data_IF_507315123862
#
_entry.id   IF_507315123862
#
_cell.length_a   1.000
_cell.length_b   1.000
_cell.length_c   1.000
_cell.angle_alpha   90.00
_cell.angle_beta   90.00
_cell.angle_gamma   90.00
#
_symmetry.space_group_name_H-M   'P 1'
#
loop_
_entity.id
_entity.type
_entity.pdbx_description
1 polymer ?
#
# COMPACT_ATOMS: atom_id res chain seq x y z
N UNK A 1 -8.24 9.44 32.85
CA UNK A 1 -7.72 9.87 31.22
C UNK A 1 -7.95 8.10 30.52
N UNK A 2 -8.46 8.50 29.51
CA UNK A 2 -9.37 7.13 28.88
C UNK A 2 -8.15 6.53 27.79
N UNK A 3 -7.97 5.45 28.30
CA UNK A 3 -6.93 4.69 27.21
C UNK A 3 -7.50 4.32 26.24
N UNK A 4 -6.36 4.06 25.20
CA UNK A 4 -7.37 3.65 23.42
C UNK A 4 -7.47 1.51 23.64
N UNK A 5 -7.72 1.32 23.01
CA UNK A 5 -7.85 -0.29 22.44
C UNK A 5 -6.78 -0.36 21.76
N UNK A 6 -6.18 -1.54 21.60
CA UNK A 6 -5.10 -1.64 20.61
C UNK A 6 -5.40 -1.42 19.16
N UNK A 7 -7.17 -1.82 18.87
CA UNK A 7 -7.68 -2.00 17.66
C UNK A 7 -7.87 -0.35 16.89
N UNK A 8 -8.23 0.62 18.41
CA UNK A 8 -8.36 1.86 17.89
C UNK A 8 -7.21 2.69 17.54
N UNK A 9 -6.13 2.09 18.19
CA UNK A 9 -5.04 3.05 18.05
C UNK A 9 -4.40 2.11 16.83
N UNK A 10 -4.71 1.18 16.36
CA UNK A 10 -4.30 1.11 15.15
C UNK A 10 -4.80 1.50 13.89
N UNK A 11 -5.86 2.01 13.96
CA UNK A 11 -6.87 2.74 13.39
C UNK A 11 -6.47 3.95 13.10
N UNK A 12 -5.95 4.81 14.32
CA UNK A 12 -5.71 5.94 14.06
C UNK A 12 -4.10 6.41 13.77
N UNK A 13 -3.11 5.57 13.70
CA UNK A 13 -2.30 5.55 13.28
C UNK A 13 -1.39 5.04 12.14
N UNK A 14 -2.58 4.40 11.70
CA UNK A 14 -2.81 2.92 10.30
C UNK A 14 -1.96 2.35 10.01
N UNK A 15 -1.95 1.55 11.50
CA UNK A 15 -0.91 -0.06 11.77
C UNK A 15 -2.20 -0.88 11.47
N UNK A 16 -1.65 -2.03 11.20
CA UNK A 16 -2.29 -3.06 11.89
C UNK A 16 -2.02 -3.78 12.89
N UNK A 17 -3.44 -4.41 13.46
CA UNK A 17 -3.76 -4.98 14.87
C UNK A 17 -2.38 -5.95 15.51
N UNK A 18 -1.63 -6.50 14.31
CA UNK A 18 -0.97 -7.24 14.45
C UNK A 18 0.70 -6.28 14.84
N UNK A 19 0.66 -5.21 13.86
CA UNK A 19 2.07 -4.30 14.50
C UNK A 19 1.68 -3.98 15.89
N UNK A 20 0.50 -3.13 16.06
CA UNK A 20 0.37 -3.24 17.44
C UNK A 20 1.05 -3.86 18.40
N UNK A 21 0.32 -5.65 18.41
CA UNK A 21 0.76 -5.96 19.08
C UNK A 21 2.53 -6.48 19.53
N UNK A 22 2.65 -6.14 17.95
CA UNK A 22 4.41 -6.40 18.29
C UNK A 22 5.45 -5.12 18.98
N UNK A 23 4.69 -4.21 18.90
CA UNK A 23 5.01 -3.04 19.09
C UNK A 23 5.01 -2.73 21.12
N UNK A 24 3.56 -3.77 21.52
CA UNK A 24 4.02 -3.63 23.07
C UNK A 24 4.65 -4.94 23.33
N UNK A 25 4.32 -6.02 22.81
CA UNK A 25 5.75 -7.07 23.26
C UNK A 25 7.25 -6.63 23.23
N UNK A 26 7.79 -5.42 22.42
CA UNK A 26 8.86 -5.12 21.87
C UNK A 26 8.92 -3.73 22.82
N UNK A 27 7.79 -3.06 24.10
CA UNK A 27 8.12 -2.50 24.49
C UNK A 27 8.10 -1.01 23.71
N UNK A 28 7.23 -0.58 22.56
CA UNK A 28 7.49 0.38 21.88
C UNK A 28 5.71 1.28 22.29
N UNK A 29 5.39 0.73 23.09
CA UNK A 29 4.19 1.80 23.29
C UNK A 29 3.85 1.75 24.62
N UNK A 30 2.86 3.20 25.30
CA UNK A 30 3.42 3.60 26.58
C UNK A 30 1.81 3.16 26.58
N UNK A 31 1.43 1.89 28.24
CA UNK A 31 0.16 1.52 28.03
C UNK A 31 0.04 2.08 30.07
N UNK A 32 -1.63 2.37 30.11
CA UNK A 32 -2.04 2.77 31.50
C UNK A 32 -2.02 2.07 32.17
N UNK A 33 -2.20 1.61 33.31
CA UNK A 33 -2.20 0.66 34.39
C UNK A 33 -2.92 -0.47 34.29
N UNK A 34 -4.26 -0.10 33.58
CA UNK A 34 -5.51 -0.98 32.95
C UNK A 34 -5.03 -1.52 31.70
N UNK A 35 -3.89 -1.56 31.17
CA UNK A 35 -3.17 -1.90 30.01
C UNK A 35 -3.77 -1.51 28.87
N UNK A 36 -4.27 -0.26 28.92
CA UNK A 36 -5.17 0.44 28.00
C UNK A 36 -3.60 1.22 27.12
N UNK A 37 -4.18 1.82 26.06
CA UNK A 37 -2.75 2.45 25.49
C UNK A 37 -2.74 4.07 25.61
N UNK A 38 -2.09 4.50 26.15
CA UNK A 38 -1.87 5.46 25.87
C UNK A 38 -1.56 6.54 25.26
N UNK A 39 -2.30 6.90 23.78
CA UNK A 39 -1.94 7.32 22.59
C UNK A 39 -1.19 8.67 22.18
N UNK A 40 -1.22 9.55 22.99
CA UNK A 40 -0.46 10.96 22.86
C UNK A 40 1.21 10.31 22.98
N UNK A 41 1.54 10.03 24.23
CA UNK A 41 2.85 9.55 24.81
C UNK A 41 3.07 8.29 23.75
N UNK A 42 2.53 7.20 23.25
CA UNK A 42 2.81 6.06 22.45
C UNK A 42 3.35 6.78 21.49
N UNK A 43 2.89 7.60 20.43
CA UNK A 43 3.01 8.38 19.33
C UNK A 43 4.06 9.13 19.74
N UNK A 44 4.63 9.75 20.71
CA UNK A 44 6.05 10.24 20.89
C UNK A 44 7.09 9.20 21.04
N UNK A 45 6.57 8.79 21.73
CA UNK A 45 7.86 7.19 21.98
C UNK A 45 7.70 6.64 20.52
N UNK A 46 7.09 6.51 19.93
CA UNK A 46 6.95 5.91 18.21
C UNK A 46 8.08 6.85 17.49
N UNK A 47 7.73 8.09 17.57
CA UNK A 47 8.53 9.69 16.75
C UNK A 47 10.08 9.50 17.41
N UNK A 48 10.01 8.71 18.36
CA UNK A 48 11.83 8.78 19.15
C UNK A 48 12.36 7.86 18.30
N UNK A 49 11.65 6.34 18.46
CA UNK A 49 12.15 5.22 18.10
C UNK A 49 12.35 5.19 16.08
N UNK A 50 11.39 5.67 15.78
CA UNK A 50 11.27 5.66 14.25
C UNK A 50 12.17 6.57 13.54
N UNK A 51 13.35 5.38 13.41
CA UNK A 51 14.87 6.81 12.28
C UNK A 51 14.16 6.70 10.54
N UNK A 52 13.78 8.14 10.58
CA UNK A 52 13.18 7.89 9.31
C UNK A 52 14.13 8.43 7.79
N UNK A 53 15.61 7.20 8.34
CA UNK A 53 15.90 7.02 7.39
C UNK A 53 16.01 5.37 7.26
N UNK A 54 15.30 4.96 7.93
CA UNK A 54 15.36 3.37 8.34
C UNK A 54 13.63 3.04 8.00
N UNK A 55 12.65 4.03 7.67
CA UNK A 55 11.63 4.23 7.00
C UNK A 55 11.85 3.73 5.69
N UNK A 56 11.56 2.30 5.58
CA UNK A 56 11.54 1.44 4.17
C UNK A 56 9.82 2.59 3.62
N UNK A 57 10.14 2.92 2.83
CA UNK A 57 8.68 3.87 1.99
C UNK A 57 8.50 2.70 1.10
N UNK A 58 6.85 2.71 1.62
CA UNK A 58 6.00 1.59 0.67
C UNK A 58 6.34 2.04 -0.67
N UNK A 59 6.93 0.01 -1.27
CA UNK A 59 7.03 0.14 -2.62
C UNK A 59 5.82 0.55 -3.27
N UNK A 60 6.00 1.19 -4.42
CA UNK A 60 5.14 2.07 -5.42
C UNK A 60 4.45 0.46 -5.92
N UNK A 61 3.44 0.26 -6.04
CA UNK A 61 2.63 -0.50 -6.46
C UNK A 61 3.43 -0.94 -8.16
N UNK A 62 4.11 -1.68 -8.47
CA UNK A 62 4.60 -2.29 -9.43
C UNK A 62 3.39 -3.12 -9.94
N UNK A 63 3.53 -2.31 -10.83
CA UNK A 63 2.34 -2.95 -12.04
C UNK A 63 2.97 -3.72 -12.49
N UNK A 64 2.84 -5.17 -12.63
CA UNK A 64 3.67 -6.12 -13.38
C UNK A 64 2.95 -5.55 -14.97
N UNK A 65 3.64 -5.87 -15.54
CA UNK A 65 3.35 -5.75 -17.64
C UNK A 65 2.43 -7.39 -17.40
N UNK A 66 1.33 -6.62 -18.17
CA UNK A 66 0.65 -7.33 -18.94
C UNK A 66 1.14 -8.26 -20.10
N UNK A 67 1.06 -9.63 -20.32
CA UNK A 67 1.24 -10.27 -21.49
C UNK A 67 1.20 -9.92 -22.43
N UNK A 68 1.69 -10.08 -23.43
CA UNK A 68 0.72 -9.35 -25.24
C UNK A 68 -0.28 -10.57 -25.02
N UNK A 69 0.30 -11.79 -25.39
CA UNK A 69 -1.46 -13.19 -24.81
C UNK A 69 -2.73 -12.67 -24.38
N UNK A 70 -2.45 -11.96 -23.18
CA UNK A 70 -3.56 -11.92 -22.91
C UNK A 70 -4.18 -10.63 -23.23
N UNK A 71 -3.75 -9.33 -23.37
CA UNK A 71 -4.00 -8.78 -24.24
C UNK A 71 -4.94 -9.02 -25.83
N UNK A 72 -3.84 -10.22 -26.33
CA UNK A 72 -4.62 -10.64 -27.98
C UNK A 72 -5.86 -11.29 -27.24
N UNK A 73 -6.34 -12.33 -26.40
CA UNK A 73 -7.18 -13.21 -26.17
C UNK A 73 -8.44 -12.12 -25.36
N UNK A 74 -8.29 -10.66 -25.48
CA UNK A 74 -9.54 -9.91 -25.11
C UNK A 74 -10.03 -9.28 -26.39
N UNK A 75 -8.72 -8.94 -27.34
CA UNK A 75 -9.12 -8.29 -28.73
C UNK A 75 -9.70 -9.20 -29.38
N UNK A 76 -9.50 -10.18 -29.48
CA UNK A 76 -10.27 -11.87 -30.50
C UNK A 76 -11.59 -11.37 -29.51
N UNK A 77 -12.07 -12.08 -28.20
CA UNK A 77 -13.41 -11.84 -27.85
C UNK A 77 -14.12 -10.57 -28.06
N UNK A 78 -13.48 -9.05 -28.01
CA UNK A 78 -14.15 -8.11 -28.32
C UNK A 78 -14.49 -7.91 -29.73
N UNK A 79 -13.64 -8.81 -30.81
CA UNK A 79 -13.81 -8.60 -32.10
C UNK A 79 -15.07 -9.53 -32.62
N UNK A 80 -15.46 -10.71 -31.81
CA UNK A 80 -16.37 -12.04 -31.92
C UNK A 80 -17.70 -10.92 -31.71
N UNK A 81 -17.64 -10.34 -30.71
CA UNK A 81 -18.89 -9.69 -30.36
C UNK A 81 -19.27 -8.21 -30.91
N UNK A 82 -18.47 -7.66 -32.18
CA UNK A 82 -18.43 -6.95 -33.14
C UNK A 82 -17.94 -5.80 -32.31
N UNK A 83 -17.31 -5.73 -31.55
CA UNK A 83 -17.00 -4.52 -30.65
C UNK A 83 -15.32 -4.47 -31.18
N UNK A 84 -14.69 -2.98 -31.46
CA UNK A 84 -13.35 -2.51 -31.45
C UNK A 84 -12.61 -2.79 -30.70
N UNK A 85 -11.48 -3.86 -31.15
CA UNK A 85 -10.80 -4.09 -29.64
C UNK A 85 -9.65 -3.20 -29.81
N UNK A 86 -8.57 -2.77 -28.98
CA UNK A 86 -7.50 -2.53 -28.93
C UNK A 86 -6.39 -3.14 -29.90
N UNK A 87 -5.66 -1.91 -30.28
CA UNK A 87 -4.51 -2.61 -31.38
C UNK A 87 -3.59 -3.03 -30.21
N UNK A 88 -3.29 -4.38 -30.57
CA UNK A 88 -2.16 -5.68 -30.18
C UNK A 88 -0.58 -5.64 -31.01
N UNK A 89 -0.21 -5.44 -30.56
CA UNK A 89 1.44 -4.90 -31.43
C UNK A 89 1.41 -3.34 -31.47
N UNK A 90 1.88 -2.47 -30.78
CA UNK A 90 2.49 -1.17 -31.22
C UNK A 90 3.25 -0.52 -30.26
N UNK A 91 3.59 -0.61 -29.79
CA UNK A 91 4.61 -0.20 -29.00
C UNK A 91 5.08 1.15 -29.93
N UNK A 92 4.68 2.40 -29.33
CA UNK A 92 4.77 3.72 -29.93
C UNK A 92 5.73 4.45 -30.41
N UNK A 93 7.02 3.19 -31.14
CA UNK A 93 8.36 3.49 -31.71
C UNK A 93 8.19 5.64 -31.66
N UNK A 94 9.35 6.17 -31.10
CA UNK A 94 9.35 7.56 -31.05
C UNK A 94 9.28 7.92 -32.99
N UNK A 95 9.46 7.23 -33.60
CA UNK A 95 9.53 7.53 -35.15
C UNK A 95 8.03 7.77 -35.26
N UNK A 96 6.86 7.34 -34.94
CA UNK A 96 5.75 7.30 -35.62
C UNK A 96 4.82 8.72 -34.80
N UNK A 97 5.27 9.21 -34.12
CA UNK A 97 4.94 10.71 -33.26
C UNK A 97 5.50 11.88 -34.20
N UNK A 98 6.25 11.89 -35.14
CA UNK A 98 6.85 12.81 -36.02
C UNK A 98 5.96 13.01 -37.50
N UNK A 99 5.74 12.26 -37.45
CA UNK A 99 4.89 12.16 -38.94
C UNK A 99 3.14 12.42 -38.97
N UNK A 100 2.26 12.50 -38.03
CA UNK A 100 1.52 13.55 -38.06
C UNK A 100 1.26 15.08 -38.19
#
# INVERSE_FOLDING_TARGET
MEGMSERQYAARVGLSRGAIQKAKATERLVLHPDGSIDAEASDARRAETTDPAKTRKAPDPQLRPVPEAAVAAVGDTLREQGLAAPAVGGGTTFLQAKTA
#
